data_IF_403539791647
#
_entry.id   IF_403539791647
#
_cell.length_a   1.000
_cell.length_b   1.000
_cell.length_c   1.000
_cell.angle_alpha   90.00
_cell.angle_beta   90.00
_cell.angle_gamma   90.00
#
_symmetry.space_group_name_H-M   'P 1'
#
loop_
_entity.id
_entity.type
_entity.pdbx_description
1 polymer ?
#
# COMPACT_ATOMS: atom_id res chain seq x y z
N UNK A 1 -20.44 8.48 -12.77
CA UNK A 1 -19.27 8.26 -12.69
C UNK A 1 -18.97 7.15 -13.50
N UNK A 2 -18.46 6.84 -14.34
CA UNK A 2 -18.18 5.42 -15.10
C UNK A 2 -17.67 4.05 -14.45
N UNK A 3 -18.13 2.66 -14.44
CA UNK A 3 -17.98 2.20 -13.85
C UNK A 3 -17.59 0.78 -15.69
N UNK A 4 -16.42 -0.24 -14.52
CA UNK A 4 -15.99 -1.32 -15.28
C UNK A 4 -16.65 -2.37 -14.67
N UNK A 5 -17.96 -2.89 -15.46
CA UNK A 5 -18.01 -4.23 -14.03
C UNK A 5 -17.45 -5.51 -14.70
N UNK A 6 -16.83 -5.86 -13.45
CA UNK A 6 -16.33 -7.51 -13.70
C UNK A 6 -17.30 -8.32 -13.05
N UNK A 7 -17.56 -10.26 -14.21
CA UNK A 7 -18.22 -10.45 -12.99
C UNK A 7 -17.82 -12.24 -13.84
N UNK A 8 -18.17 -13.02 -12.90
CA UNK A 8 -17.58 -14.50 -12.99
C UNK A 8 -18.88 -15.19 -13.51
N UNK A 9 -18.45 -15.95 -13.89
CA UNK A 9 -19.20 -17.20 -15.04
C UNK A 9 -19.08 -18.36 -14.59
N UNK A 10 -19.76 -19.45 -14.22
CA UNK A 10 -19.88 -20.38 -13.11
C UNK A 10 -20.49 -21.66 -14.32
N UNK A 11 -20.56 -22.29 -13.33
CA UNK A 11 -21.54 -23.83 -14.41
C UNK A 11 -22.72 -23.56 -14.39
N UNK A 12 -23.53 -22.87 -13.26
CA UNK A 12 -24.84 -22.45 -12.81
C UNK A 12 -25.16 -23.78 -11.80
N UNK A 13 -26.26 -23.70 -11.67
CA UNK A 13 -27.32 -24.85 -10.87
C UNK A 13 -27.82 -25.24 -11.92
N UNK A 14 -28.38 -26.47 -12.67
CA UNK A 14 -29.70 -26.66 -12.98
C UNK A 14 -31.04 -27.24 -12.52
N UNK A 15 -31.89 -27.37 -12.69
CA UNK A 15 -32.90 -27.95 -11.76
C UNK A 15 -33.89 -28.90 -13.24
N UNK A 16 -34.82 -29.28 -13.33
CA UNK A 16 -35.04 -29.88 -14.17
C UNK A 16 -35.01 -29.67 -15.62
N UNK A 17 -33.16 -29.27 -16.03
CA UNK A 17 -32.82 -29.17 -16.90
C UNK A 17 -32.80 -27.53 -17.22
N UNK A 18 -33.23 -26.60 -17.07
CA UNK A 18 -33.01 -25.43 -16.89
C UNK A 18 -32.18 -24.62 -15.53
N UNK A 19 -31.49 -23.64 -16.10
CA UNK A 19 -31.35 -22.52 -14.82
C UNK A 19 -31.61 -22.00 -14.08
N UNK A 20 -31.62 -22.39 -12.61
CA UNK A 20 -32.70 -21.88 -11.69
C UNK A 20 -32.69 -20.34 -12.09
N UNK A 21 -34.33 -19.96 -11.50
CA UNK A 21 -34.06 -18.30 -11.74
C UNK A 21 -33.95 -17.76 -10.08
N UNK A 22 -33.30 -16.61 -9.75
CA UNK A 22 -32.99 -16.11 -8.46
C UNK A 22 -33.70 -14.39 -8.12
N UNK A 23 -34.29 -14.39 -7.05
CA UNK A 23 -34.97 -13.19 -6.89
C UNK A 23 -33.59 -12.48 -6.05
N UNK A 24 -33.31 -11.10 -6.57
CA UNK A 24 -32.05 -10.92 -6.13
C UNK A 24 -32.97 -9.33 -4.95
N UNK A 25 -32.10 -9.00 -4.06
CA UNK A 25 -32.77 -8.19 -3.26
C UNK A 25 -31.94 -7.26 -2.84
N UNK A 26 -31.92 -5.98 -3.44
CA UNK A 26 -31.17 -4.76 -3.04
C UNK A 26 -31.03 -4.21 -1.78
N UNK A 27 -30.04 -3.53 -1.38
CA UNK A 27 -30.24 -2.78 -0.15
C UNK A 27 -31.12 -1.32 0.16
N UNK A 28 -31.20 -1.02 -1.08
CA UNK A 28 -32.62 -0.03 -1.44
C UNK A 28 -34.35 -0.47 -1.79
N UNK A 29 -34.03 -1.90 -1.15
CA UNK A 29 -35.38 -2.78 -1.35
C UNK A 29 -35.97 -2.84 -2.85
N UNK A 30 -34.69 -2.54 -3.56
CA UNK A 30 -35.16 -2.84 -5.21
C UNK A 30 -35.20 -4.41 -5.50
N UNK A 31 -35.97 -5.04 -6.12
CA UNK A 31 -35.75 -6.71 -6.30
C UNK A 31 -35.82 -6.65 -8.10
N UNK A 32 -34.95 -7.97 -8.51
CA UNK A 32 -35.31 -7.96 -9.55
C UNK A 32 -34.88 -9.56 -10.12
N UNK A 33 -35.65 -10.27 -10.29
CA UNK A 33 -35.76 -11.92 -10.54
C UNK A 33 -35.02 -12.40 -12.23
N UNK A 34 -33.79 -12.87 -11.49
CA UNK A 34 -33.18 -13.29 -13.08
C UNK A 34 -32.04 -14.42 -12.94
N UNK A 35 -31.62 -15.68 -13.56
CA UNK A 35 -30.94 -16.53 -14.12
C UNK A 35 -29.31 -16.24 -13.17
N UNK A 36 -29.15 -14.61 -13.53
CA UNK A 36 -27.71 -13.90 -14.07
C UNK A 36 -27.74 -12.96 -13.01
N UNK A 37 -26.66 -12.91 -12.01
CA UNK A 37 -26.97 -11.64 -10.93
C UNK A 37 -26.17 -10.59 -12.07
N UNK A 38 -25.37 -10.72 -13.00
CA UNK A 38 -24.90 -9.96 -13.71
C UNK A 38 -26.04 -8.70 -14.61
N UNK A 39 -26.42 -9.45 -15.00
CA UNK A 39 -27.85 -8.88 -15.80
C UNK A 39 -29.19 -7.97 -14.19
N UNK A 40 -28.97 -8.46 -12.95
CA UNK A 40 -29.58 -8.00 -12.01
C UNK A 40 -28.99 -6.26 -12.27
N UNK A 41 -27.89 -6.73 -12.13
CA UNK A 41 -26.90 -5.19 -11.67
C UNK A 41 -27.10 -4.43 -13.28
N UNK A 42 -27.09 -4.79 -14.18
CA UNK A 42 -26.81 -4.04 -15.31
C UNK A 42 -28.56 -3.32 -15.52
N UNK A 43 -29.65 -4.19 -15.39
CA UNK A 43 -31.06 -3.58 -15.45
C UNK A 43 -31.60 -2.57 -15.07
N UNK A 44 -31.17 -2.95 -13.67
CA UNK A 44 -31.43 -2.37 -12.40
C UNK A 44 -30.58 -0.93 -11.92
N UNK A 45 -29.61 -0.63 -13.09
CA UNK A 45 -28.58 0.42 -13.40
C UNK A 45 -28.27 0.86 -11.97
N UNK A 46 -27.95 -0.02 -11.30
CA UNK A 46 -26.60 -0.18 -9.81
C UNK A 46 -25.94 0.58 -9.79
N UNK A 47 -24.87 0.61 -10.72
CA UNK A 47 -23.76 1.84 -11.25
C UNK A 47 -24.21 2.56 -13.31
N UNK A 48 -23.42 3.31 -13.30
CA UNK A 48 -23.37 3.48 -14.87
C UNK A 48 -22.15 2.77 -15.36
N UNK A 49 -22.64 1.73 -16.44
CA UNK A 49 -21.36 0.64 -17.12
C UNK A 49 -20.92 0.70 -18.05
N UNK A 50 -20.24 1.46 -18.26
CA UNK A 50 -19.22 1.84 -19.47
C UNK A 50 -18.45 0.52 -20.17
N UNK A 51 -18.55 -0.90 -19.71
CA UNK A 51 -17.68 -1.85 -20.29
C UNK A 51 -18.32 -2.71 -19.38
N UNK A 52 -18.39 -4.16 -19.40
CA UNK A 52 -18.29 -5.37 -18.76
C UNK A 52 -17.43 -6.19 -19.41
N UNK A 53 -16.75 -6.91 -17.85
CA UNK A 53 -15.77 -8.20 -18.40
C UNK A 53 -16.21 -9.49 -17.67
N UNK A 54 -16.26 -10.42 -18.65
CA UNK A 54 -16.87 -11.33 -17.79
C UNK A 54 -15.71 -12.44 -17.91
N UNK A 55 -15.37 -13.13 -16.86
CA UNK A 55 -14.35 -14.05 -16.31
C UNK A 55 -15.22 -15.75 -16.22
N UNK A 56 -14.26 -16.62 -16.52
CA UNK A 56 -15.12 -18.00 -16.49
C UNK A 56 -14.19 -18.88 -16.90
N UNK A 57 -14.41 -20.16 -17.26
CA UNK A 57 -13.49 -21.11 -17.70
C UNK A 57 -13.97 -21.69 -18.80
N UNK A 58 -12.95 -22.70 -19.43
CA UNK A 58 -13.63 -23.36 -20.30
C UNK A 58 -14.72 -24.75 -19.92
N UNK A 59 -15.09 -24.52 -18.96
CA UNK A 59 -16.44 -25.11 -18.23
C UNK A 59 -17.58 -24.68 -17.92
N UNK A 60 -17.57 -23.07 -17.67
CA UNK A 60 -18.43 -22.36 -17.55
C UNK A 60 -20.06 -22.17 -18.81
N UNK A 61 -21.25 -21.78 -17.83
CA UNK A 61 -22.37 -22.02 -18.51
C UNK A 61 -22.43 -20.83 -19.45
N UNK A 62 -21.53 -20.49 -20.51
CA UNK A 62 -21.71 -19.33 -21.15
C UNK A 62 -22.80 -19.53 -22.29
N UNK A 63 -23.38 -20.43 -22.33
CA UNK A 63 -24.86 -20.68 -23.26
C UNK A 63 -25.82 -19.95 -22.75
N UNK A 64 -25.77 -19.55 -21.67
CA UNK A 64 -27.11 -18.45 -20.81
C UNK A 64 -27.18 -17.16 -21.04
N UNK A 65 -25.68 -16.88 -22.21
CA UNK A 65 -25.71 -15.41 -22.37
C UNK A 65 -26.35 -15.08 -23.70
N UNK A 66 -26.64 -16.61 -24.12
CA UNK A 66 -26.72 -16.52 -25.63
C UNK A 66 -28.33 -16.66 -26.26
N UNK A 67 -29.23 -16.73 -24.85
CA UNK A 67 -30.78 -16.85 -24.51
C UNK A 67 -31.01 -15.60 -25.98
N UNK A 68 -31.73 -16.31 -27.03
CA UNK A 68 -32.29 -16.12 -28.18
C UNK A 68 -31.45 -16.01 -29.30
N UNK A 69 -30.64 -16.87 -29.03
CA UNK A 69 -29.65 -17.50 -30.17
C UNK A 69 -29.87 -19.15 -30.57
N UNK A 70 -30.55 -19.40 -30.54
CA UNK A 70 -30.46 -20.89 -30.85
C UNK A 70 -29.43 -21.60 -31.08
N UNK A 71 -28.22 -21.31 -32.20
CA UNK A 71 -27.37 -21.59 -32.97
C UNK A 71 -26.08 -21.53 -32.28
N UNK A 72 -25.95 -20.54 -31.75
CA UNK A 72 -25.00 -19.67 -30.79
C UNK A 72 -25.01 -20.31 -29.59
N UNK A 73 -26.75 -21.05 -28.65
CA UNK A 73 -26.71 -21.22 -27.45
C UNK A 73 -26.05 -23.04 -27.54
N UNK A 74 -26.52 -24.11 -29.07
CA UNK A 74 -25.97 -25.23 -29.34
C UNK A 74 -24.73 -25.91 -29.48
N UNK A 75 -23.98 -24.53 -30.21
CA UNK A 75 -22.30 -24.39 -30.07
C UNK A 75 -21.49 -24.45 -28.51
N UNK A 76 -22.35 -23.29 -27.53
CA UNK A 76 -21.71 -23.02 -26.55
C UNK A 76 -22.30 -23.86 -25.57
N UNK A 77 -22.87 -25.48 -25.36
CA UNK A 77 -23.43 -26.74 -25.13
C UNK A 77 -22.59 -27.17 -25.49
N UNK A 78 -22.31 -27.68 -26.65
CA UNK A 78 -21.16 -28.49 -27.08
C UNK A 78 -19.98 -28.22 -26.61
N UNK A 79 -19.28 -27.10 -27.22
CA UNK A 79 -18.02 -26.70 -26.44
C UNK A 79 -17.85 -27.13 -24.87
N UNK A 80 -18.61 -26.47 -24.00
CA UNK A 80 -18.79 -26.76 -22.91
C UNK A 80 -18.28 -28.35 -22.09
N UNK A 81 -19.42 -29.61 -23.19
CA UNK A 81 -18.87 -30.84 -22.99
C UNK A 81 -18.31 -30.79 -23.52
N UNK A 82 -17.17 -30.44 -24.59
CA UNK A 82 -16.06 -30.95 -25.06
C UNK A 82 -14.76 -30.29 -24.71
N UNK A 83 -14.88 -29.17 -23.41
CA UNK A 83 -13.95 -28.38 -22.69
C UNK A 83 -12.90 -27.59 -23.81
N UNK A 84 -13.76 -27.34 -24.87
CA UNK A 84 -13.15 -27.07 -26.52
C UNK A 84 -14.19 -25.36 -26.33
N UNK A 85 -14.18 -24.36 -25.51
CA UNK A 85 -14.47 -22.81 -25.74
C UNK A 85 -13.06 -21.95 -26.36
N UNK A 86 -13.53 -21.84 -27.77
CA UNK A 86 -12.05 -21.01 -28.43
C UNK A 86 -12.71 -20.09 -29.20
N UNK A 87 -11.38 -19.05 -29.12
CA UNK A 87 -11.44 -17.53 -28.90
C UNK A 87 -12.51 -17.23 -30.32
N UNK A 88 -12.81 -17.69 -30.78
CA UNK A 88 -13.56 -17.82 -32.11
C UNK A 88 -14.92 -17.56 -31.51
N UNK A 89 -15.65 -18.32 -30.73
CA UNK A 89 -16.60 -18.84 -30.06
C UNK A 89 -17.09 -17.43 -29.25
N UNK A 90 -15.41 -17.42 -28.79
CA UNK A 90 -15.26 -16.29 -27.31
C UNK A 90 -15.69 -14.90 -28.42
N UNK A 91 -15.36 -14.60 -29.03
CA UNK A 91 -15.60 -13.56 -30.04
C UNK A 91 -17.00 -13.23 -30.71
N UNK A 92 -17.81 -14.06 -31.29
CA UNK A 92 -19.64 -14.06 -31.68
C UNK A 92 -20.05 -13.70 -30.60
N UNK A 93 -19.99 -14.57 -29.18
CA UNK A 93 -20.31 -14.47 -27.57
C UNK A 93 -20.29 -13.05 -28.01
N UNK A 94 -18.71 -12.27 -27.33
CA UNK A 94 -18.48 -11.25 -27.07
C UNK A 94 -19.65 -9.90 -27.78
N UNK A 95 -19.43 -10.16 -28.90
CA UNK A 95 -20.00 -9.87 -29.74
C UNK A 95 -21.88 -9.35 -29.82
N UNK A 96 -22.40 -10.56 -29.84
CA UNK A 96 -23.93 -10.77 -29.41
C UNK A 96 -24.44 -10.01 -28.24
N UNK A 97 -23.75 -10.43 -27.38
CA UNK A 97 -23.98 -9.28 -26.07
C UNK A 97 -23.39 -7.98 -25.88
N UNK A 98 -22.17 -7.58 -26.23
CA UNK A 98 -22.35 -6.03 -26.58
C UNK A 98 -23.54 -5.81 -27.62
N UNK A 99 -23.74 -5.81 -28.47
CA UNK A 99 -25.12 -5.87 -29.39
C UNK A 99 -26.31 -5.83 -28.56
N UNK A 100 -26.52 -6.73 -27.82
CA UNK A 100 -27.67 -6.64 -26.77
C UNK A 100 -27.58 -5.58 -25.65
N UNK A 101 -26.88 -5.61 -24.96
CA UNK A 101 -26.48 -4.56 -23.55
C UNK A 101 -26.30 -2.93 -24.49
N UNK A 102 -25.53 -2.88 -25.46
CA UNK A 102 -25.22 -1.33 -26.22
C UNK A 102 -23.73 -1.29 -24.80
N UNK A 103 -23.33 -2.04 -24.94
CA UNK A 103 -22.02 -1.94 -23.90
C UNK A 103 -21.25 -2.65 -24.09
N UNK A 104 -19.45 -2.13 -23.87
CA UNK A 104 -18.37 -3.38 -24.70
C UNK A 104 -18.27 -4.38 -24.14
N UNK A 105 -18.11 -5.67 -24.24
CA UNK A 105 -18.21 -6.98 -23.10
C UNK A 105 -16.67 -7.28 -24.15
N UNK A 106 -16.19 -7.96 -22.72
CA UNK A 106 -14.83 -8.89 -23.17
C UNK A 106 -15.15 -9.94 -22.02
N UNK A 107 -14.91 -10.97 -22.38
CA UNK A 107 -14.45 -12.57 -22.24
C UNK A 107 -13.20 -12.33 -21.93
N UNK A 108 -12.86 -13.11 -20.77
CA UNK A 108 -11.59 -13.71 -20.32
C UNK A 108 -11.86 -15.06 -19.59
N UNK A 109 -11.28 -16.04 -19.93
CA UNK A 109 -10.89 -17.62 -20.04
C UNK A 109 -9.77 -18.48 -19.66
N UNK A 110 -10.27 -18.99 -18.65
CA UNK A 110 -8.88 -20.01 -18.41
C UNK A 110 -9.27 -21.68 -18.51
N UNK A 111 -8.14 -22.12 -18.30
CA UNK A 111 -8.36 -24.04 -18.00
C UNK A 111 -9.07 -24.03 -16.57
N UNK A 112 -10.03 -25.13 -16.45
CA UNK A 112 -10.78 -25.50 -15.35
C UNK A 112 -9.76 -26.35 -14.32
N UNK A 113 -8.74 -26.41 -14.91
CA UNK A 113 -7.20 -27.06 -13.94
C UNK A 113 -6.65 -25.79 -13.29
N UNK A 114 -6.34 -26.01 -12.14
CA UNK A 114 -5.86 -24.98 -11.07
C UNK A 114 -4.43 -25.55 -10.64
N UNK A 115 -3.11 -26.20 -11.22
CA UNK A 115 -2.45 -26.65 -10.19
C UNK A 115 -0.89 -25.82 -10.54
N UNK A 116 0.02 -26.12 -10.06
CA UNK A 116 1.32 -25.47 -10.33
C UNK A 116 1.68 -25.50 -11.65
N UNK A 117 1.78 -26.38 -13.06
CA UNK A 117 2.05 -26.27 -14.04
C UNK A 117 0.55 -24.96 -14.94
N UNK A 118 -0.12 -25.09 -14.11
CA UNK A 118 -1.48 -23.85 -15.36
C UNK A 118 -1.02 -22.14 -14.02
N UNK A 119 -0.89 -22.38 -12.70
CA UNK A 119 -0.88 -21.21 -12.11
C UNK A 119 -0.77 -19.80 -12.66
N UNK A 120 0.90 -20.01 -13.53
CA UNK A 120 1.06 -18.72 -13.97
C UNK A 120 0.60 -18.24 -15.21
N UNK A 121 0.34 -19.31 -16.42
CA UNK A 121 -0.95 -18.81 -17.44
C UNK A 121 -2.26 -17.96 -16.97
N UNK A 122 -2.78 -19.07 -15.65
CA UNK A 122 -4.26 -18.13 -15.06
C UNK A 122 -3.74 -17.25 -14.26
N UNK A 123 -2.36 -16.72 -13.29
CA UNK A 123 -2.48 -15.08 -12.85
C UNK A 123 -2.09 -14.42 -14.29
N UNK A 124 -1.14 -14.54 -15.64
CA UNK A 124 -0.94 -13.73 -16.28
C UNK A 124 -2.48 -13.88 -16.87
N UNK A 125 -3.64 -14.54 -17.02
CA UNK A 125 -4.57 -13.80 -17.70
C UNK A 125 -5.60 -12.58 -16.96
N UNK A 126 -5.83 -13.24 -15.75
CA UNK A 126 -5.65 -12.70 -14.43
C UNK A 126 -5.35 -10.61 -14.25
N UNK A 127 -4.05 -10.73 -14.53
CA UNK A 127 -3.27 -9.76 -14.58
C UNK A 127 -3.56 -8.51 -15.99
N UNK A 128 -3.71 -9.42 -17.09
CA UNK A 128 -4.38 -9.04 -18.46
C UNK A 128 -5.76 -8.34 -18.46
N UNK A 129 -6.55 -8.37 -17.21
CA UNK A 129 -7.92 -7.55 -17.27
C UNK A 129 -7.57 -6.34 -16.54
N UNK A 130 -6.73 -6.05 -15.65
CA UNK A 130 -6.46 -4.72 -15.23
C UNK A 130 -6.22 -3.74 -16.51
N UNK A 131 -5.22 -3.66 -17.18
CA UNK A 131 -5.14 -3.00 -18.53
C UNK A 131 -6.39 -2.39 -19.51
N UNK A 132 -7.23 -3.98 -19.11
CA UNK A 132 -8.93 -3.44 -20.02
C UNK A 132 -9.14 -2.02 -19.68
N UNK A 133 -9.29 -2.26 -18.19
CA UNK A 133 -10.51 -1.33 -17.48
C UNK A 133 -9.76 0.16 -17.99
N UNK A 134 -10.59 0.85 -18.34
CA UNK A 134 -10.67 2.06 -18.61
C UNK A 134 -11.63 3.00 -17.83
N UNK A 135 -11.90 2.82 -16.75
CA UNK A 135 -12.76 3.54 -15.81
C UNK A 135 -11.79 4.10 -15.14
N UNK A 136 -12.30 4.95 -13.85
CA UNK A 136 -11.86 4.78 -12.25
C UNK A 136 -12.56 4.12 -11.58
N UNK A 137 -13.79 3.68 -11.86
CA UNK A 137 -14.44 2.69 -10.64
C UNK A 137 -14.54 1.19 -11.42
N UNK A 138 -14.30 0.17 -10.26
CA UNK A 138 -14.31 -1.14 -10.68
C UNK A 138 -15.83 -1.65 -9.95
N UNK A 139 -16.75 -2.28 -10.39
CA UNK A 139 -17.59 -3.48 -9.69
C UNK A 139 -17.09 -4.89 -9.64
N UNK A 140 -16.83 -5.51 -8.82
CA UNK A 140 -17.17 -6.99 -9.04
C UNK A 140 -17.87 -7.72 -8.16
N UNK A 141 -18.71 -8.62 -9.42
CA UNK A 141 -19.27 -9.61 -8.89
C UNK A 141 -18.80 -10.47 -8.84
N UNK A 142 -18.64 -11.23 -7.42
CA UNK A 142 -18.31 -13.09 -7.03
C UNK A 142 -19.39 -13.63 -6.97
N UNK A 143 -20.61 -13.15 -6.94
CA UNK A 143 -22.08 -14.09 -6.69
C UNK A 143 -21.79 -15.59 -7.71
N UNK A 144 -21.70 -15.76 -8.90
CA UNK A 144 -22.01 -16.66 -9.36
C UNK A 144 -19.98 -17.46 -9.89
N UNK A 145 -19.29 -17.09 -9.30
CA UNK A 145 -17.70 -17.72 -9.44
C UNK A 145 -17.60 -19.22 -8.83
N UNK A 146 -16.41 -19.77 -9.45
CA UNK A 146 -15.67 -20.74 -8.80
C UNK A 146 -15.16 -20.18 -7.81
N UNK A 147 -15.18 -20.93 -6.39
CA UNK A 147 -14.49 -20.26 -5.52
C UNK A 147 -13.73 -19.75 -5.40
N UNK A 148 -12.29 -20.44 -6.15
CA UNK A 148 -11.20 -19.70 -7.00
C UNK A 148 -10.89 -18.48 -6.92
N UNK A 149 -11.98 -18.00 -8.04
CA UNK A 149 -11.64 -17.30 -9.23
C UNK A 149 -11.52 -15.54 -8.69
N UNK A 150 -12.36 -15.62 -7.15
CA UNK A 150 -12.67 -14.27 -6.80
C UNK A 150 -10.91 -14.17 -6.30
N UNK A 151 -10.81 -15.03 -6.22
CA UNK A 151 -9.28 -14.78 -5.09
C UNK A 151 -8.36 -14.79 -5.71
N UNK A 152 -8.13 -14.98 -7.17
CA UNK A 152 -7.37 -15.27 -8.31
C UNK A 152 -7.57 -13.80 -8.63
N UNK A 153 -8.27 -13.38 -9.12
CA UNK A 153 -8.81 -11.86 -9.74
C UNK A 153 -8.15 -11.03 -8.15
N UNK A 154 -8.69 -11.22 -7.31
CA UNK A 154 -8.59 -10.14 -5.96
C UNK A 154 -6.73 -10.23 -5.88
N UNK A 155 -5.79 -11.19 -6.07
CA UNK A 155 -4.58 -11.22 -6.05
C UNK A 155 -4.13 -10.62 -7.24
N UNK A 156 -4.57 -10.61 -8.69
CA UNK A 156 -4.04 -9.48 -9.52
C UNK A 156 -4.44 -8.51 -9.58
N UNK A 157 -5.91 -8.43 -9.06
CA UNK A 157 -5.38 -6.64 -9.05
C UNK A 157 -5.11 -5.74 -8.01
N UNK A 158 -4.72 -6.62 -6.63
CA UNK A 158 -3.81 -6.14 -5.79
C UNK A 158 -2.07 -6.03 -6.20
N UNK A 159 -1.50 -6.61 -7.62
CA UNK A 159 -0.51 -6.85 -8.46
C UNK A 159 -0.61 -5.51 -9.20
N UNK A 160 -1.53 -5.51 -10.14
CA UNK A 160 -1.98 -4.92 -11.05
C UNK A 160 -2.43 -3.51 -10.45
N UNK A 161 -3.08 -3.30 -10.10
CA UNK A 161 -4.08 -2.05 -9.64
C UNK A 161 -2.99 -1.00 -8.74
N UNK A 162 -2.33 -1.78 -8.04
CA UNK A 162 -0.39 -0.48 -7.40
C UNK A 162 -0.27 -0.13 -8.45
N UNK A 163 -0.08 -0.39 -9.75
CA UNK A 163 0.41 -0.04 -10.48
C UNK A 163 -0.48 0.92 -11.93
N UNK A 164 -1.80 1.16 -11.08
CA UNK A 164 -2.42 2.22 -12.53
C UNK A 164 -3.15 3.08 -11.54
N UNK A 165 -2.81 4.28 -11.52
CA UNK A 165 -3.28 5.50 -11.05
C UNK A 165 -4.96 5.96 -11.43
N UNK A 166 -5.44 5.08 -12.41
CA UNK A 166 -6.51 5.46 -13.19
C UNK A 166 -7.91 5.34 -12.57
N UNK A 167 -6.86 3.84 -11.48
CA UNK A 167 -8.51 3.22 -10.90
C UNK A 167 -8.46 3.53 -9.39
N UNK A 168 -9.54 4.23 -8.92
CA UNK A 168 -9.15 5.03 -7.43
C UNK A 168 -10.53 4.40 -6.85
N UNK A 169 -11.43 3.24 -7.31
CA UNK A 169 -12.40 2.78 -6.29
C UNK A 169 -12.73 1.35 -7.02
N UNK A 170 -12.48 0.26 -5.83
CA UNK A 170 -12.78 -0.86 -6.20
C UNK A 170 -14.20 -1.90 -5.43
N UNK A 171 -15.70 -1.64 -5.82
CA UNK A 171 -16.27 -2.01 -5.49
C UNK A 171 -16.75 -3.54 -5.37
N UNK A 172 -16.84 -4.28 -4.34
CA UNK A 172 -17.20 -5.93 -4.39
C UNK A 172 -18.92 -6.28 -3.97
N UNK A 173 -19.29 -6.76 -4.58
CA UNK A 173 -21.17 -7.17 -4.50
C UNK A 173 -21.09 -9.08 -4.73
N UNK A 174 -21.70 -9.21 -3.74
CA UNK A 174 -22.31 -10.90 -3.59
C UNK A 174 -23.39 -10.64 -3.13
N UNK A 175 -24.55 -11.42 -4.52
CA UNK A 175 -25.55 -11.96 -3.89
C UNK A 175 -25.67 -13.19 -3.06
N UNK A 176 -25.92 -13.38 -1.81
CA UNK A 176 -26.06 -14.17 -0.64
C UNK A 176 -27.55 -15.12 -1.31
N UNK A 177 -27.59 -16.66 -1.52
CA UNK A 177 -28.69 -16.92 -1.38
C UNK A 177 -29.18 -17.52 -0.22
N UNK A 178 -30.35 -17.00 0.15
CA UNK A 178 -30.95 -17.72 1.15
C UNK A 178 -32.17 -18.72 0.53
N UNK A 179 -32.20 -19.78 1.25
CA UNK A 179 -33.03 -21.20 1.37
C UNK A 179 -34.64 -20.68 1.62
N UNK A 180 -34.82 -20.03 3.02
CA UNK A 180 -36.10 -20.13 3.67
C UNK A 180 -36.86 -19.04 3.09
N UNK A 181 -36.18 -17.64 2.68
CA UNK A 181 -36.96 -17.08 1.62
C UNK A 181 -37.15 -17.26 0.33
N UNK A 182 -36.24 -17.57 -0.62
CA UNK A 182 -36.08 -17.73 -1.62
C UNK A 182 -35.49 -17.09 -2.68
N UNK A 183 -34.52 -16.08 -1.68
CA UNK A 183 -34.05 -14.72 -2.52
C UNK A 183 -32.78 -14.80 -2.10
N UNK A 184 -31.62 -14.16 -3.08
CA UNK A 184 -30.41 -13.82 -2.65
C UNK A 184 -30.59 -11.98 -2.26
N UNK A 185 -29.87 -11.75 -1.11
CA UNK A 185 -29.40 -10.77 -0.77
C UNK A 185 -28.21 -10.26 -0.99
N UNK A 186 -28.30 -8.76 -1.68
CA UNK A 186 -27.22 -8.14 -2.27
C UNK A 186 -26.63 -7.41 -1.10
N UNK A 187 -25.34 -8.43 -0.95
CA UNK A 187 -24.63 -7.58 0.27
C UNK A 187 -23.00 -6.69 -0.61
N UNK A 188 -23.16 -5.41 0.04
CA UNK A 188 -21.56 -5.08 -0.54
C UNK A 188 -20.70 -5.57 0.74
N UNK A 189 -19.28 -5.53 -0.05
CA UNK A 189 -18.06 -6.52 0.75
C UNK A 189 -16.96 -5.27 0.43
N UNK A 190 -17.07 -4.21 -0.11
CA UNK A 190 -16.25 -3.31 -0.91
C UNK A 190 -15.34 -2.88 0.35
N UNK A 191 -16.12 -2.75 1.77
CA UNK A 191 -14.97 -2.71 3.28
C UNK A 191 -13.59 -3.37 2.63
N UNK A 192 -13.90 -4.85 2.64
CA UNK A 192 -12.90 -5.27 2.56
C UNK A 192 -11.56 -5.26 1.47
N UNK A 193 -11.71 -4.36 0.66
CA UNK A 193 -10.76 -3.88 -0.47
C UNK A 193 -9.88 -2.58 0.46
N UNK A 194 -11.05 -2.03 1.36
CA UNK A 194 -10.25 -0.81 2.07
C UNK A 194 -9.50 -1.32 2.88
N UNK A 195 -9.89 -2.33 3.45
CA UNK A 195 -9.17 -3.08 4.54
C UNK A 195 -7.36 -3.95 4.59
N UNK A 196 -7.46 -4.29 3.21
CA UNK A 196 -6.54 -4.89 1.95
C UNK A 196 -5.39 -3.62 1.88
N UNK A 197 -5.85 -2.35 1.49
CA UNK A 197 -5.05 -1.18 1.40
C UNK A 197 -4.27 -0.69 2.72
N UNK A 198 -4.92 -0.48 3.87
CA UNK A 198 -4.99 -0.01 5.19
C UNK A 198 -3.75 -1.25 5.85
N UNK A 199 -4.13 -2.81 5.56
CA UNK A 199 -2.84 -3.49 6.15
C UNK A 199 -1.91 -3.15 5.24
N UNK A 200 -1.55 -3.11 4.12
CA UNK A 200 -0.67 -2.66 3.26
C UNK A 200 0.00 -1.09 3.71
N UNK A 201 -0.48 -0.13 3.90
CA UNK A 201 -0.26 1.09 3.90
C UNK A 201 0.48 1.09 5.65
N UNK A 202 -0.19 -0.02 6.54
CA UNK A 202 0.43 0.15 8.07
C UNK A 202 1.62 -0.64 7.77
N UNK A 203 1.73 -2.01 7.35
CA UNK A 203 3.55 -2.66 6.81
C UNK A 203 4.79 -1.54 6.05
N UNK A 204 4.12 -0.57 4.88
CA UNK A 204 5.23 0.21 4.77
C UNK A 204 5.44 1.43 5.53
N UNK A 205 4.17 1.46 6.69
CA UNK A 205 4.47 2.71 7.70
C UNK A 205 5.79 1.94 8.65
N UNK A 206 5.49 1.03 9.19
CA UNK A 206 6.22 -0.12 9.81
C UNK A 206 7.76 -0.14 9.37
N UNK A 207 7.58 -0.04 8.25
CA UNK A 207 8.84 -0.93 7.61
C UNK A 207 9.57 0.42 7.11
N UNK A 208 9.44 1.34 6.17
CA UNK A 208 10.02 2.56 5.60
C UNK A 208 9.56 4.03 6.25
N UNK A 209 8.61 3.85 7.24
CA UNK A 209 8.39 5.09 8.07
C UNK A 209 7.51 6.19 6.85
N UNK A 210 7.17 5.39 5.93
CA UNK A 210 6.37 6.28 5.39
C UNK A 210 4.81 5.89 5.12
N UNK A 211 4.27 6.77 5.89
CA UNK A 211 2.94 6.63 6.12
C UNK A 211 2.04 7.73 5.15
N UNK A 212 1.87 8.21 4.25
CA UNK A 212 1.32 9.07 3.28
C UNK A 212 -0.14 8.39 2.91
N UNK A 213 -0.09 7.12 2.44
CA UNK A 213 -0.89 6.47 1.78
C UNK A 213 -1.67 5.70 2.98
N UNK A 214 -1.34 5.15 4.59
CA UNK A 214 -1.77 5.31 5.41
C UNK A 214 -3.06 6.64 6.10
N UNK A 215 -1.76 7.83 6.15
CA UNK A 215 -2.32 9.14 6.53
C UNK A 215 -3.90 9.11 5.55
N UNK A 216 -4.25 8.52 4.73
CA UNK A 216 -5.33 9.37 3.74
C UNK A 216 -6.42 8.46 4.11
N UNK A 217 -5.70 6.65 4.38
CA UNK A 217 -7.08 6.10 4.43
C UNK A 217 -7.33 5.70 5.95
N UNK A 218 -7.08 6.70 6.66
CA UNK A 218 -7.38 6.83 8.08
C UNK A 218 -8.10 8.47 8.94
N UNK A 219 -7.65 8.88 7.36
CA UNK A 219 -8.37 10.99 7.83
C UNK A 219 -9.62 10.50 8.64
N UNK A 220 -10.49 9.74 7.70
CA UNK A 220 -12.31 10.02 8.89
C UNK A 220 -12.03 9.20 10.04
N UNK A 221 -11.28 8.22 10.12
CA UNK A 221 -11.55 7.34 11.14
C UNK A 221 -10.77 8.02 12.67
N UNK A 222 -9.53 8.91 12.24
CA UNK A 222 -8.66 9.06 13.30
C UNK A 222 -7.74 10.59 12.76
N UNK A 223 -8.52 11.41 12.22
CA UNK A 223 -7.91 13.00 11.85
C UNK A 223 -7.01 13.28 12.41
N UNK A 224 -7.09 13.45 13.20
CA UNK A 224 -5.25 13.91 14.23
C UNK A 224 -4.37 12.99 14.16
N UNK A 225 -4.40 11.96 14.32
CA UNK A 225 -3.30 11.02 13.62
C UNK A 225 -2.86 10.95 12.67
N UNK A 226 -4.04 11.02 11.37
CA UNK A 226 -3.42 11.18 9.61
C UNK A 226 -2.39 12.74 9.66
N UNK A 227 -3.05 13.92 10.14
CA UNK A 227 -2.08 14.97 9.95
C UNK A 227 -0.47 14.52 10.70
N UNK A 228 -0.63 13.99 12.08
CA UNK A 228 0.82 13.96 12.66
C UNK A 228 1.25 12.52 12.35
N UNK A 229 1.05 11.48 11.47
CA UNK A 229 1.70 10.69 10.78
C UNK A 229 2.44 10.94 9.24
N UNK A 230 1.27 11.80 8.52
CA UNK A 230 1.97 12.63 7.05
C UNK A 230 2.90 13.86 7.76
N UNK A 231 3.37 14.26 9.13
CA UNK A 231 4.30 14.97 9.33
C UNK A 231 5.18 14.70 9.59
N UNK A 232 5.02 13.53 9.87
CA UNK A 232 6.19 13.05 10.47
C UNK A 232 6.50 12.04 8.95
N UNK A 233 6.19 11.47 8.52
CA UNK A 233 6.52 10.99 7.28
C UNK A 233 7.53 12.02 6.22
N UNK A 234 6.82 13.24 6.17
CA UNK A 234 7.43 14.09 5.95
C UNK A 234 8.74 14.57 6.06
N UNK A 235 8.46 14.46 7.46
CA UNK A 235 10.43 14.57 8.09
C UNK A 235 11.30 14.11 7.88
N UNK A 236 10.70 12.39 8.00
CA UNK A 236 12.09 11.45 7.59
C UNK A 236 12.15 11.65 6.14
N UNK A 237 11.21 11.87 5.02
CA UNK A 237 11.92 12.01 4.17
C UNK A 237 12.51 13.01 3.45
N UNK A 238 12.43 13.97 3.95
CA UNK A 238 13.33 15.14 3.90
C UNK A 238 14.40 15.44 5.14
N UNK A 239 14.49 14.58 5.67
CA UNK A 239 15.48 15.06 6.84
C UNK A 239 15.60 15.54 7.34
N UNK A 240 14.50 16.73 7.90
CA UNK A 240 14.13 17.64 8.39
C UNK A 240 14.61 17.15 9.99
N UNK A 241 15.74 16.57 10.48
CA UNK A 241 15.74 15.89 11.71
C UNK A 241 15.52 16.82 12.92
N UNK A 242 15.83 17.79 12.83
CA UNK A 242 15.79 18.76 14.38
C UNK A 242 14.60 19.35 14.63
N UNK A 243 13.44 18.62 13.98
CA UNK A 243 12.44 19.06 13.91
C UNK A 243 11.52 17.80 14.66
N UNK A 244 12.39 16.87 15.08
CA UNK A 244 11.69 15.59 15.46
C UNK A 244 10.91 15.62 16.46
N UNK A 245 11.58 16.75 17.69
CA UNK A 245 10.96 16.91 18.85
C UNK A 245 9.47 17.25 18.68
N UNK A 246 9.41 18.18 18.04
CA UNK A 246 8.06 18.60 17.45
C UNK A 246 7.05 18.26 17.22
N UNK A 247 7.41 17.19 15.88
CA UNK A 247 6.67 15.92 15.33
C UNK A 247 6.57 15.16 16.50
N UNK A 248 7.24 14.53 17.56
CA UNK A 248 6.97 13.12 18.63
C UNK A 248 5.86 14.05 19.54
N UNK A 249 6.05 15.25 19.31
CA UNK A 249 4.48 15.95 20.60
C UNK A 249 3.42 15.87 19.57
N UNK A 250 3.64 16.10 18.50
CA UNK A 250 2.09 16.08 18.05
C UNK A 250 1.68 14.45 17.69
N UNK A 251 2.52 13.35 17.30
CA UNK A 251 2.39 12.32 17.59
C UNK A 251 1.54 11.95 19.13
N UNK A 252 2.04 12.73 20.56
CA UNK A 252 1.40 12.63 21.53
C UNK A 252 0.03 13.25 21.78
N UNK A 253 0.05 14.40 20.99
CA UNK A 253 -1.07 15.01 21.14
C UNK A 253 -1.97 14.50 20.49
N UNK A 254 -1.95 13.26 18.95
CA UNK A 254 -3.12 12.80 18.38
C UNK A 254 -3.41 11.27 19.02
N UNK A 255 -2.22 10.98 19.85
CA UNK A 255 -2.60 9.34 20.54
C UNK A 255 -4.06 10.10 21.55
N UNK A 256 -3.61 11.48 22.45
CA UNK A 256 -4.37 11.94 23.72
C UNK A 256 -6.18 12.14 22.79
N UNK A 257 -6.19 12.17 21.56
CA UNK A 257 -7.43 12.66 20.96
C UNK A 257 -7.97 11.41 20.27
N UNK A 258 -6.89 10.08 20.23
CA UNK A 258 -7.57 8.68 19.56
C UNK A 258 -9.13 8.22 20.16
N UNK A 259 -9.65 7.63 19.53
CA UNK A 259 -11.26 7.66 19.12
C UNK A 259 -11.40 6.56 20.22
N UNK A 260 -12.56 6.56 21.01
CA UNK A 260 -13.18 6.05 21.71
C UNK A 260 -13.65 4.63 21.16
N UNK A 261 -14.46 4.68 20.14
CA UNK A 261 -15.18 3.66 19.30
C UNK A 261 -13.95 3.57 17.76
N UNK A 262 -12.59 3.21 17.90
CA UNK A 262 -11.89 3.08 17.10
C UNK A 262 -11.92 1.93 16.12
N UNK A 263 -11.72 1.51 15.05
CA UNK A 263 -11.85 0.20 14.33
C UNK A 263 -10.93 -0.22 14.44
N UNK A 264 -10.84 -1.22 14.98
CA UNK A 264 -9.85 -2.31 15.37
C UNK A 264 -8.61 -2.41 14.74
N UNK A 265 -8.43 -2.49 13.14
CA UNK A 265 -7.37 -1.61 12.36
C UNK A 265 -6.56 -0.58 12.98
N UNK A 266 -7.08 0.69 13.55
CA UNK A 266 -6.63 1.72 14.20
C UNK A 266 -5.23 1.06 15.19
N UNK A 267 -5.79 0.32 15.88
CA UNK A 267 -4.84 -0.03 17.40
C UNK A 267 -3.65 -0.46 16.92
N UNK A 268 -3.52 -1.01 15.84
CA UNK A 268 -2.15 -1.54 15.33
C UNK A 268 -1.37 0.02 15.02
N UNK A 269 -2.11 0.69 14.09
CA UNK A 269 -1.35 2.60 13.69
C UNK A 269 -0.99 2.93 15.36
N UNK A 270 -1.91 2.79 16.28
CA UNK A 270 -1.37 3.63 17.34
C UNK A 270 -0.36 3.06 18.36
N UNK A 271 -0.73 1.61 18.24
CA UNK A 271 0.80 0.93 19.04
C UNK A 271 2.33 1.16 18.26
N UNK A 272 1.66 0.98 16.57
CA UNK A 272 3.57 2.50 16.00
C UNK A 272 3.80 3.27 16.60
N UNK A 273 2.51 4.18 16.31
CA UNK A 273 2.99 5.52 16.94
C UNK A 273 3.23 5.88 18.45
N UNK A 274 2.56 4.94 19.02
CA UNK A 274 2.80 4.77 20.60
C UNK A 274 4.76 4.30 20.67
N UNK A 275 5.18 3.45 19.64
CA UNK A 275 6.50 3.57 19.59
C UNK A 275 7.55 4.71 19.35
N UNK A 276 7.03 5.12 18.50
CA UNK A 276 7.76 5.94 17.95
C UNK A 276 7.85 7.27 18.70
N UNK A 277 6.46 7.55 19.64
CA UNK A 277 6.99 8.41 20.62
C UNK A 277 7.32 8.16 21.70
N UNK A 278 7.81 6.97 21.91
CA UNK A 278 8.33 6.22 23.20
C UNK A 278 10.51 6.21 23.25
N UNK A 279 10.27 6.26 22.07
CA UNK A 279 11.53 6.48 21.36
C UNK A 279 12.19 8.14 21.25
N UNK A 280 11.26 8.30 20.85
CA UNK A 280 11.37 9.89 20.38
C UNK A 280 11.38 10.68 21.75
N UNK A 281 11.00 10.41 22.59
CA UNK A 281 10.86 11.11 23.96
C UNK A 281 11.45 11.99 24.37
N UNK A 282 11.35 12.98 24.22
CA UNK A 282 12.34 14.49 24.64
C UNK A 282 12.31 15.05 25.46
N UNK A 283 11.21 14.88 26.52
CA UNK A 283 10.59 15.76 27.29
C UNK A 283 11.81 15.78 28.74
N UNK A 284 12.25 15.21 28.58
CA UNK A 284 14.02 14.84 29.52
C UNK A 284 15.22 14.98 29.24
N UNK A 285 15.07 15.15 27.69
CA UNK A 285 17.12 14.64 27.06
C UNK A 285 17.58 15.73 26.23
N UNK A 286 18.95 16.46 26.50
CA UNK A 286 19.07 16.98 25.53
C UNK A 286 18.55 16.49 23.89
N UNK A 287 18.85 17.70 22.75
CA UNK A 287 18.07 17.29 21.79
C UNK A 287 19.67 16.45 20.96
N UNK A 288 20.78 16.37 21.27
CA UNK A 288 21.48 15.68 20.59
C UNK A 288 21.15 14.02 20.77
N UNK A 289 20.78 14.11 22.08
CA UNK A 289 20.77 12.52 22.55
C UNK A 289 19.53 11.95 21.74
N UNK A 290 18.20 12.70 21.46
CA UNK A 290 17.26 12.65 21.03
C UNK A 290 17.41 12.09 19.28
N UNK A 291 18.25 13.38 18.84
CA UNK A 291 18.85 13.09 17.50
C UNK A 291 19.30 11.92 17.09
N UNK A 292 19.79 11.14 18.59
CA UNK A 292 20.91 9.96 18.17
C UNK A 292 20.07 8.65 17.95
N UNK A 293 19.34 8.48 19.13
CA UNK A 293 18.26 7.99 18.98
C UNK A 293 17.20 7.33 17.99
N UNK A 294 16.74 8.89 17.19
CA UNK A 294 15.94 9.00 16.14
C UNK A 294 17.19 8.26 14.86
N UNK A 295 18.43 8.34 14.93
CA UNK A 295 19.65 8.17 13.79
C UNK A 295 19.03 6.73 13.97
N UNK A 296 19.36 6.38 15.02
CA UNK A 296 19.38 4.70 15.76
C UNK A 296 18.27 3.67 14.88
N UNK A 297 17.11 4.40 14.90
CA UNK A 297 15.66 4.19 14.82
C UNK A 297 15.56 4.48 13.18
N UNK A 298 16.07 5.48 12.58
CA UNK A 298 15.92 5.11 11.16
C UNK A 298 17.08 4.49 10.45
N UNK A 299 18.50 3.51 10.83
CA UNK A 299 19.03 2.90 10.80
C UNK A 299 18.40 1.46 10.82
N UNK A 300 17.65 0.96 11.66
CA UNK A 300 17.30 0.05 11.78
C UNK A 300 16.21 -0.12 10.84
N UNK A 301 15.21 0.72 10.61
CA UNK A 301 14.41 1.27 8.93
C UNK A 301 14.90 0.60 8.17
N UNK A 302 16.51 0.91 7.66
CA UNK A 302 17.15 0.80 6.49
C UNK A 302 17.24 1.81 5.68
N UNK A 303 16.85 3.40 6.11
CA UNK A 303 17.14 4.53 5.79
C UNK A 303 18.40 4.86 6.37
N UNK A 304 19.36 4.02 5.29
CA UNK A 304 20.70 5.01 5.96
C UNK A 304 21.18 6.42 5.63
N UNK A 305 20.72 6.63 4.42
CA UNK A 305 20.81 8.25 4.03
C UNK A 305 20.67 9.23 5.47
N UNK A 306 19.56 9.22 5.64
CA UNK A 306 18.61 9.80 6.42
C UNK A 306 19.54 9.55 7.79
N UNK A 307 20.02 8.10 8.17
CA UNK A 307 20.23 7.86 9.51
C UNK A 307 22.01 8.44 9.94
N UNK A 308 22.76 8.89 8.83
CA UNK A 308 23.73 9.03 8.71
C UNK A 308 24.09 10.43 8.72
N UNK A 309 23.47 11.36 8.12
CA UNK A 309 22.92 12.82 8.33
C UNK A 309 22.40 13.24 10.03
N UNK A 310 21.53 12.28 10.02
CA UNK A 310 20.52 12.70 11.50
C UNK A 310 21.74 12.40 12.26
N UNK A 311 22.58 11.20 12.25
CA UNK A 311 23.52 11.45 13.39
C UNK A 311 24.80 12.63 13.17
N UNK A 312 25.42 12.66 12.33
CA UNK A 312 25.68 14.21 12.06
C UNK A 312 25.90 15.24 12.57
N UNK A 313 24.42 15.29 12.65
CA UNK A 313 23.42 16.96 12.98
C UNK A 313 23.24 16.49 14.67
N UNK A 314 23.44 15.42 14.66
CA UNK A 314 23.44 15.06 16.41
C UNK A 314 24.68 15.77 17.50
N UNK A 315 25.65 15.58 16.39
CA UNK A 315 27.33 15.50 16.88
C UNK A 315 27.19 16.96 16.82
N UNK A 316 26.50 17.79 15.88
CA UNK A 316 26.80 19.62 15.25
C UNK A 316 25.97 19.50 16.83
N UNK A 317 24.50 19.19 16.85
CA UNK A 317 23.66 19.46 17.93
C UNK A 317 24.66 19.11 19.24
N UNK A 318 25.34 18.36 19.70
CA UNK A 318 25.85 18.06 21.16
C UNK A 318 26.73 19.29 21.31
N UNK A 319 27.46 19.66 20.54
CA UNK A 319 28.86 21.07 20.76
C UNK A 319 27.97 21.93 20.71
N UNK A 320 26.76 22.56 19.88
CA UNK A 320 26.14 23.67 20.04
C UNK A 320 25.52 23.86 21.34
N UNK A 321 24.62 22.39 21.83
CA UNK A 321 24.57 22.48 23.23
C UNK A 321 25.25 22.91 24.55
N UNK A 322 26.79 22.84 24.06
CA UNK A 322 27.32 22.66 25.11
C UNK A 322 27.74 24.63 25.35
N UNK A 323 28.17 24.93 24.18
CA UNK A 323 28.93 25.74 23.78
C UNK A 323 28.37 26.80 23.28
N UNK A 324 26.69 27.06 23.14
CA UNK A 324 26.39 28.48 22.04
C UNK A 324 24.94 28.30 23.31
N UNK A 325 23.94 29.33 22.60
CA UNK A 325 23.17 29.23 22.95
C UNK A 325 22.08 28.44 22.03
N UNK A 326 20.56 28.39 22.54
CA UNK A 326 20.02 27.52 21.75
C UNK A 326 19.28 28.30 20.37
N UNK A 327 19.58 29.49 20.22
CA UNK A 327 18.91 30.01 18.88
C UNK A 327 19.88 29.44 17.77
N UNK A 328 21.43 29.00 18.21
CA UNK A 328 22.39 28.47 16.68
C UNK A 328 22.43 27.28 16.51
N UNK A 329 21.28 26.68 17.10
CA UNK A 329 20.54 25.11 17.01
C UNK A 329 20.47 24.85 14.98
N UNK A 330 21.13 24.82 14.55
CA UNK A 330 21.17 24.11 12.88
C UNK A 330 21.54 25.27 12.25
N UNK A 331 22.19 26.84 12.57
CA UNK A 331 23.01 27.61 12.04
C UNK A 331 24.34 27.23 11.61
N UNK A 332 24.06 26.89 10.06
CA UNK A 332 25.20 27.18 9.51
C UNK A 332 26.36 27.69 9.37
N UNK A 333 26.14 29.00 9.61
CA UNK A 333 27.63 30.11 9.51
C UNK A 333 28.07 29.62 11.19
N UNK A 334 27.50 29.67 11.67
CA UNK A 334 27.60 29.50 13.39
C UNK A 334 28.61 28.14 13.43
N UNK A 335 27.95 27.14 12.89
CA UNK A 335 28.37 25.73 12.88
C UNK A 335 30.44 26.01 12.21
N UNK A 336 30.43 26.40 10.82
CA UNK A 336 31.40 26.26 10.22
C UNK A 336 32.82 27.40 10.94
N UNK A 337 32.00 28.60 11.84
CA UNK A 337 33.06 29.40 11.85
C UNK A 337 33.68 29.11 13.46
N UNK A 338 32.36 28.51 14.33
CA UNK A 338 33.10 28.37 15.85
C UNK A 338 32.83 26.78 16.38
N UNK A 339 31.90 26.16 15.93
CA UNK A 339 31.54 24.79 16.42
C UNK A 339 32.46 24.03 15.77
N UNK A 340 32.84 23.83 14.43
CA UNK A 340 34.07 22.96 14.11
C UNK A 340 35.38 23.17 14.68
N UNK A 341 35.38 24.50 15.15
CA UNK A 341 36.99 24.84 15.84
C UNK A 341 36.86 23.68 17.67
N UNK A 342 35.79 24.01 18.07
CA UNK A 342 35.79 23.53 19.36
C UNK A 342 35.49 22.23 19.14
N UNK A 343 34.85 21.46 18.19
CA UNK A 343 34.78 19.97 18.28
C UNK A 343 36.40 19.33 18.01
N UNK A 344 36.77 20.42 17.11
CA UNK A 344 38.69 20.22 16.83
C UNK A 344 39.36 19.85 17.82
N UNK A 345 39.24 20.93 18.46
CA UNK A 345 39.92 20.89 20.62
C UNK A 345 39.64 19.96 20.91
N UNK A 346 38.24 19.14 21.06
CA UNK A 346 38.01 18.08 21.64
C UNK A 346 39.00 16.64 20.93
N UNK A 347 38.66 16.53 20.18
CA UNK A 347 38.80 15.85 19.00
C UNK A 347 40.73 15.51 18.93
N UNK A 348 41.45 16.72 19.17
CA UNK A 348 42.69 16.46 19.31
C UNK A 348 43.62 16.04 20.70
N UNK A 349 42.62 15.88 21.63
CA UNK A 349 43.04 14.93 22.85
C UNK A 349 42.58 13.81 22.70
N UNK A 350 41.86 13.15 22.03
CA UNK A 350 41.02 12.15 22.04
C UNK A 350 41.27 11.59 20.61
N UNK A 351 42.08 11.12 19.70
CA UNK A 351 42.20 11.07 18.42
C UNK A 351 41.85 9.67 17.62
N UNK A 352 42.01 8.73 18.36
CA UNK A 352 41.50 7.21 18.11
C UNK A 352 39.62 6.52 18.39
N UNK A 353 39.06 7.47 19.29
CA UNK A 353 38.33 7.28 19.93
C UNK A 353 36.96 8.38 19.38
N UNK A 354 37.78 9.47 18.83
CA UNK A 354 36.60 10.49 18.35
C UNK A 354 37.01 11.20 17.06
N UNK A 355 38.10 11.31 16.95
CA UNK A 355 38.58 11.70 15.75
C UNK A 355 38.54 11.05 14.78
N UNK A 356 38.81 9.81 14.48
CA UNK A 356 39.25 9.21 13.34
C UNK A 356 37.40 8.94 13.24
N UNK A 357 36.45 8.38 13.92
CA UNK A 357 34.68 7.77 13.86
C UNK A 357 34.10 8.69 13.35
N UNK A 358 34.40 10.44 14.01
CA UNK A 358 33.99 11.67 13.70
C UNK A 358 33.94 12.18 12.14
N UNK A 359 35.59 12.14 11.95
CA UNK A 359 35.79 12.39 10.49
C UNK A 359 35.52 11.96 9.52
N UNK A 360 35.41 10.61 9.87
CA UNK A 360 34.77 9.42 8.65
C UNK A 360 33.06 9.35 8.51
N UNK A 361 32.50 9.49 9.78
CA UNK A 361 31.09 10.03 9.52
C UNK A 361 30.85 10.75 8.99
N UNK A 362 31.47 12.67 9.36
CA UNK A 362 31.04 13.67 8.25
C UNK A 362 31.43 13.47 6.80
N UNK A 363 33.07 12.87 6.63
CA UNK A 363 33.27 12.89 5.09
C UNK A 363 32.29 11.98 4.46
N UNK A 364 32.02 10.83 5.30
CA UNK A 364 30.85 10.11 4.19
C UNK A 364 29.25 10.62 4.39
N UNK A 365 28.55 11.37 5.08
CA UNK A 365 27.88 12.01 5.22
C UNK A 365 28.02 13.09 4.29
N UNK A 366 29.33 13.75 3.53
CA UNK A 366 29.39 14.39 2.93
C UNK A 366 29.18 14.05 1.27
N UNK A 367 30.11 12.58 1.00
CA UNK A 367 30.02 12.05 -0.27
C UNK A 367 28.39 11.27 -0.12
N UNK A 368 27.50 11.40 0.53
CA UNK A 368 25.78 11.09 0.42
C UNK A 368 25.40 12.27 0.04
N UNK A 369 25.43 13.57 0.80
CA UNK A 369 25.01 14.46 0.65
C UNK A 369 25.00 15.35 -1.03
N UNK A 370 26.08 14.37 -1.63
CA UNK A 370 26.93 15.09 -2.86
C UNK A 370 26.49 14.28 -4.16
N UNK A 371 25.82 13.33 -3.57
CA UNK A 371 25.51 12.05 -4.57
C UNK A 371 26.19 11.23 -4.88
N UNK A 372 27.21 10.49 -3.76
CA UNK A 372 27.94 9.89 -4.25
C UNK A 372 29.72 10.23 -4.24
N UNK A 373 29.88 11.61 -4.03
CA UNK A 373 30.83 12.32 -4.95
C UNK A 373 32.21 11.31 -4.56
N UNK A 374 32.90 11.62 -5.51
CA UNK A 374 34.12 10.64 -5.28
C UNK A 374 35.37 11.33 -3.70
N UNK A 375 36.12 10.34 -3.24
CA UNK A 375 37.15 10.76 -1.80
C UNK A 375 38.53 11.76 -2.58
N UNK A 376 39.11 12.14 -1.15
CA UNK A 376 40.10 12.51 -1.91
C UNK A 376 41.41 12.01 -2.73
N UNK A 377 41.23 10.69 -2.47
CA UNK A 377 41.62 9.40 -2.98
C UNK A 377 41.34 9.11 -4.84
N UNK A 378 39.98 10.01 -5.24
CA UNK A 378 39.15 10.09 -6.53
C UNK A 378 38.00 8.41 -6.41
N UNK A 379 37.91 7.60 -5.16
CA UNK A 379 36.95 6.61 -4.98
C UNK A 379 36.15 6.79 -4.76
N UNK A 380 34.93 6.35 -5.43
CA UNK A 380 33.56 6.17 -5.28
C UNK A 380 33.13 5.72 -3.78
N UNK A 381 32.05 6.05 -3.01
CA UNK A 381 31.52 5.38 -1.46
C UNK A 381 31.16 3.98 -2.43
N UNK A 382 31.38 2.83 -1.50
CA UNK A 382 30.25 2.00 -1.70
C UNK A 382 29.50 1.88 -0.44
N UNK A 383 28.66 1.06 -0.90
CA UNK A 383 27.53 0.85 0.07
C UNK A 383 27.69 -0.29 0.98
N UNK A 384 28.73 -0.94 0.78
CA UNK A 384 28.76 -2.53 1.81
C UNK A 384 29.67 -1.94 3.16
N UNK A 385 30.36 -0.26 2.74
CA UNK A 385 31.02 0.08 3.90
C UNK A 385 30.33 1.29 4.89
N UNK A 386 28.88 1.11 4.54
CA UNK A 386 27.91 1.96 5.33
C UNK A 386 27.26 1.68 6.62
N UNK A 387 28.02 0.26 6.90
CA UNK A 387 27.47 -0.41 8.26
C UNK A 387 28.53 -0.16 9.67
N UNK A 388 29.64 -0.46 8.64
CA UNK A 388 30.89 0.06 9.39
C UNK A 388 31.22 1.37 10.11
N UNK A 389 31.09 2.35 8.62
CA UNK A 389 31.34 3.28 8.87
C UNK A 389 30.05 3.98 10.10
N UNK A 390 28.90 4.00 9.67
CA UNK A 390 27.77 4.38 11.23
C UNK A 390 28.06 3.61 12.21
N UNK A 391 28.47 2.51 12.20
CA UNK A 391 28.56 1.89 13.63
C UNK A 391 30.16 2.50 14.43
N UNK A 392 31.01 2.90 13.43
CA UNK A 392 32.17 4.07 13.70
C UNK A 392 31.11 5.54 14.85
N UNK A 393 31.20 5.58 13.36
CA UNK A 393 29.86 7.13 13.78
C UNK A 393 29.32 7.35 15.34
N UNK A 394 28.67 5.84 15.76
CA UNK A 394 28.00 6.04 16.79
C UNK A 394 29.02 5.74 18.16
N UNK A 395 29.97 5.22 18.07
CA UNK A 395 30.90 5.16 19.21
C UNK A 395 31.40 6.38 19.28
N UNK A 396 32.02 7.14 18.14
CA UNK A 396 32.67 8.52 18.30
C UNK A 396 31.55 9.41 18.81
N UNK A 397 30.24 9.70 18.42
CA UNK A 397 29.34 10.38 19.32
C UNK A 397 29.15 9.70 20.93
N UNK A 398 28.95 8.65 21.10
CA UNK A 398 28.86 8.12 22.60
C UNK A 398 30.31 8.57 23.41
N UNK A 399 31.31 8.50 22.80
CA UNK A 399 32.48 8.95 23.71
C UNK A 399 32.42 10.45 23.61
N UNK A 400 31.67 11.36 22.46
CA UNK A 400 31.77 12.78 22.56
C UNK A 400 30.85 13.16 23.48
N UNK A 401 29.59 12.31 23.65
CA UNK A 401 28.66 13.00 24.59
C UNK A 401 29.40 12.54 26.31
N UNK A 402 30.17 11.44 26.68
CA UNK A 402 30.87 11.38 27.67
C UNK A 402 31.70 12.17 28.06
N UNK A 403 32.70 12.90 27.39
CA UNK A 403 33.43 14.31 27.15
C UNK A 403 33.06 15.64 27.83
N UNK A 404 31.67 15.93 27.04
CA UNK A 404 31.32 16.87 27.22
C UNK A 404 30.42 16.93 28.87
N UNK A 405 30.13 16.07 29.16
CA UNK A 405 29.97 15.91 30.27
C UNK A 405 30.73 15.79 31.33
N UNK A 406 31.90 15.72 31.23
CA UNK A 406 33.49 16.44 32.13
C UNK A 406 33.98 17.37 31.52
N UNK A 407 33.71 17.94 30.63
CA UNK A 407 33.84 19.56 30.58
C UNK A 407 32.58 20.28 30.95
#
# INVERSE_FOLDING_TARGET
MAYTLISFVGTGIKKDGEYQSTRYVFPDKKEFETKKFAEALLELKYRDFSKVIFVGTTTSAWEMFAEGNDDLCMKLMEARSNRSFSDDLKTELENYISEKLQIPVVIKYHTDKIDEDTSLEIFNLYSSIVPEITDENILVDITHSFRSMPILLYQAMRFSVSQNEKIKNVELVYGEYTSDEKCSYVRNLSSYWKYSQITNAVSIFEEKLDGFALADLIEKDWESGSKAIKRFSEIVQTNFCLQIVEVSRQLKNSLKKYPENAPAYLDKVKSSVEKICKLIDSENKKLSLALYEFSNFLYEHKLNVQAVICLQVAVETAICEKFASENQLGDYDWWKDYGQNELRKIESENKKDLKIPLTNLEYFRNQVAHGGAKNKDGNFPHAANIPGIYASGLRGFENLIKILEQL
#
